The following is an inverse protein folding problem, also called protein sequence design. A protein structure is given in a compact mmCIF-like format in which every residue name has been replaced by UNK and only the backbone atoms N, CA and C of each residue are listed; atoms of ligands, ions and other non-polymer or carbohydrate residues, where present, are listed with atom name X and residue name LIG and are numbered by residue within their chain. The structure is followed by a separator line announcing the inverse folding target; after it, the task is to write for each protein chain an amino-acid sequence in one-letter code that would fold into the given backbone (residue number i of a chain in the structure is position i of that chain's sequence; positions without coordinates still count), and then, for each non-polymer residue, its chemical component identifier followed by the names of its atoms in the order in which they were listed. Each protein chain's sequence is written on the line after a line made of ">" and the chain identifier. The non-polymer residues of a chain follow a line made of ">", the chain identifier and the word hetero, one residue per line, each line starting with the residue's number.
data_IF_408095670013
#
_entry.id   IF_408095670013
#
_cell.length_a   1.000
_cell.length_b   1.000
_cell.length_c   1.000
_cell.angle_alpha   90.00
_cell.angle_beta   90.00
_cell.angle_gamma   90.00
#
_symmetry.space_group_name_H-M   'P 1'
#
loop_
_entity.id
_entity.type
_entity.pdbx_description
1 polymer ?
#
# COMPACT_ATOMS: atom_id res chain seq x y z
N UNK A 1 -23.23 2.45 4.90
CA UNK A 1 -22.58 1.31 4.55
C UNK A 1 -21.25 1.01 3.41
N UNK A 2 -20.46 1.26 3.11
CA UNK A 2 -19.13 0.94 2.17
C UNK A 2 -18.51 -0.05 2.60
N UNK A 3 -18.43 -0.95 1.68
CA UNK A 3 -17.60 -2.24 2.04
C UNK A 3 -16.75 -2.32 0.56
N UNK A 4 -15.34 -2.82 0.71
CA UNK A 4 -14.34 -2.55 -0.29
C UNK A 4 -14.16 -3.95 -0.49
N UNK A 5 -14.41 -4.99 -2.03
CA UNK A 5 -14.80 -6.37 -2.16
C UNK A 5 -12.98 -6.15 -2.62
N UNK A 6 -12.48 -7.55 -2.21
CA UNK A 6 -11.25 -7.99 -1.97
C UNK A 6 -11.45 -9.60 -2.37
N UNK A 7 -10.19 -9.57 -3.09
CA UNK A 7 -9.90 -11.35 -3.63
C UNK A 7 -9.51 -12.12 -2.13
N UNK A 8 -8.40 -11.33 -1.43
CA UNK A 8 -7.79 -12.66 -0.06
C UNK A 8 -7.49 -11.41 1.02
N UNK A 9 -7.76 -11.66 1.80
CA UNK A 9 -7.04 -10.56 3.52
C UNK A 9 -5.44 -11.97 3.83
N UNK A 10 -4.65 -11.49 3.86
CA UNK A 10 -3.45 -12.14 3.93
C UNK A 10 -2.70 -11.50 5.25
N UNK A 11 -2.90 -10.54 5.92
CA UNK A 11 -2.44 -10.29 7.40
C UNK A 11 -2.97 -9.14 8.02
N UNK A 12 -2.40 -8.53 8.52
CA UNK A 12 -2.74 -7.46 9.50
C UNK A 12 -1.08 -7.25 9.83
N UNK A 13 -0.52 -5.87 9.54
CA UNK A 13 0.49 -5.52 9.82
C UNK A 13 1.32 -4.40 10.54
N UNK A 14 2.16 -3.99 11.21
CA UNK A 14 2.10 -2.45 11.32
C UNK A 14 3.78 -2.61 10.79
N UNK A 15 3.59 -0.92 10.24
CA UNK A 15 4.84 -0.87 9.58
C UNK A 15 5.03 0.73 10.57
N UNK A 16 6.21 0.86 10.21
CA UNK A 16 6.69 2.68 10.42
C UNK A 16 6.88 3.23 9.32
N UNK A 17 6.56 4.67 9.63
CA UNK A 17 6.77 5.84 8.69
C UNK A 17 7.59 5.38 7.68
N UNK A 18 8.86 5.54 8.43
CA UNK A 18 10.26 5.41 7.33
C UNK A 18 10.04 4.45 6.49
N UNK A 19 9.68 3.58 6.44
CA UNK A 19 9.21 2.23 5.43
C UNK A 19 8.30 2.83 4.37
N UNK A 20 7.86 3.83 4.47
CA UNK A 20 6.81 4.25 2.96
C UNK A 20 7.95 5.28 2.49
N UNK A 21 8.06 4.53 1.06
CA UNK A 21 8.78 5.19 -0.07
C UNK A 21 7.37 6.23 -0.57
N UNK A 22 7.24 7.62 -0.58
CA UNK A 22 6.40 8.24 -1.17
C UNK A 22 6.60 9.06 -2.18
N UNK A 23 8.13 8.63 -3.01
CA UNK A 23 8.62 9.69 -3.70
C UNK A 23 7.89 9.47 -4.83
N UNK A 24 7.40 8.17 -5.49
CA UNK A 24 6.67 7.99 -6.55
C UNK A 24 5.34 8.12 -7.01
N UNK A 25 4.64 8.89 -5.90
CA UNK A 25 3.24 9.42 -5.62
C UNK A 25 3.45 10.99 -6.26
N UNK A 26 4.31 10.99 -5.87
CA UNK A 26 4.87 13.48 -6.58
C UNK A 26 4.72 13.06 -8.05
N UNK A 27 5.15 12.22 -8.65
CA UNK A 27 5.18 12.09 -10.38
C UNK A 27 3.97 11.93 -11.02
N UNK A 28 2.74 11.88 -10.32
CA UNK A 28 1.73 11.37 -11.05
C UNK A 28 0.15 12.07 -10.32
N UNK A 29 0.05 13.37 -10.81
CA UNK A 29 -1.14 14.29 -10.78
C UNK A 29 -2.75 13.67 -10.47
N UNK A 30 -2.48 12.51 -10.90
CA UNK A 30 -3.59 11.63 -10.69
C UNK A 30 -3.98 10.72 -9.68
N UNK A 31 -3.19 10.57 -8.92
CA UNK A 31 -3.27 9.52 -7.91
C UNK A 31 -3.46 10.26 -6.58
N UNK A 32 -4.81 10.32 -6.12
CA UNK A 32 -5.64 10.88 -5.18
C UNK A 32 -5.41 9.92 -3.56
N UNK A 33 -5.24 8.90 -3.66
CA UNK A 33 -5.25 8.12 -2.86
C UNK A 33 -4.51 7.18 -2.14
N UNK A 34 -3.62 7.11 -2.85
CA UNK A 34 -1.99 6.40 -2.55
C UNK A 34 -1.33 7.37 -1.68
N UNK A 35 -0.95 6.47 -0.23
CA UNK A 35 0.01 7.37 0.56
C UNK A 35 1.35 6.76 0.73
N UNK A 36 1.96 5.89 0.13
CA UNK A 36 3.25 5.54 -0.59
C UNK A 36 3.04 3.90 -0.81
N UNK A 37 4.33 3.67 -1.55
CA UNK A 37 4.78 2.31 -1.33
C UNK A 37 5.77 1.98 -0.41
N UNK A 38 5.36 0.22 0.58
CA UNK A 38 6.14 -0.37 0.85
C UNK A 38 7.00 -1.39 0.54
N UNK A 39 8.40 -1.81 0.74
CA UNK A 39 9.19 -2.56 0.08
C UNK A 39 9.43 -3.47 1.47
N UNK A 40 8.66 -4.80 1.52
CA UNK A 40 9.14 -5.36 2.29
C UNK A 40 10.01 -6.99 1.88
N UNK A 41 11.05 -7.09 2.33
CA UNK A 41 11.81 -8.36 1.69
C UNK A 41 11.33 -9.50 2.29
N UNK A 42 11.07 -10.54 1.32
CA UNK A 42 10.65 -11.60 1.77
C UNK A 42 11.39 -12.79 2.30
N UNK A 43 11.38 -12.87 3.60
CA UNK A 43 12.10 -13.83 4.21
C UNK A 43 11.84 -15.24 4.66
N UNK A 44 12.04 -16.16 3.39
CA UNK A 44 12.71 -17.31 3.16
C UNK A 44 11.87 -17.52 1.79
N UNK A 45 13.87 -18.34 1.63
CA UNK A 45 13.76 -19.09 0.55
C UNK A 45 14.30 -19.27 -1.16
N UNK A 46 13.39 -17.60 -1.26
CA UNK A 46 13.62 -16.77 -2.35
C UNK A 46 14.71 -15.56 -2.38
N UNK A 47 16.36 -15.70 -2.32
CA UNK A 47 17.34 -14.82 -2.35
C UNK A 47 17.06 -14.16 -3.61
N UNK A 48 16.04 -12.26 -3.28
CA UNK A 48 16.38 -11.91 -4.24
C UNK A 48 14.57 -10.96 -4.26
N UNK A 49 14.15 -11.87 -3.76
CA UNK A 49 12.48 -11.33 -4.20
C UNK A 49 11.94 -10.05 -3.20
N UNK A 50 11.42 -8.93 -3.48
CA UNK A 50 10.92 -7.74 -2.73
C UNK A 50 9.49 -7.80 -3.11
N UNK A 51 8.75 -7.82 -1.98
CA UNK A 51 7.04 -7.85 -2.27
C UNK A 51 6.88 -5.73 -2.25
N UNK A 52 6.19 -5.74 -2.65
CA UNK A 52 5.98 -4.50 -2.77
C UNK A 52 4.30 -4.09 -2.60
N UNK A 53 4.37 -3.26 -1.56
CA UNK A 53 2.69 -3.24 -0.69
C UNK A 53 2.47 -1.57 -0.83
N UNK A 54 0.56 -1.54 -1.47
CA UNK A 54 0.44 -0.14 -1.70
C UNK A 54 -0.47 0.20 -0.97
N UNK A 55 0.07 1.10 0.36
CA UNK A 55 -0.71 1.87 0.94
C UNK A 55 -1.31 3.04 0.21
N UNK A 56 -2.90 2.61 0.95
CA UNK A 56 -4.20 3.57 0.33
C UNK A 56 -4.78 3.77 1.62
N UNK A 57 -5.53 5.18 1.44
CA UNK A 57 -6.07 5.98 2.45
C UNK A 57 -7.48 5.51 1.88
N UNK A 58 -7.96 4.20 2.84
CA UNK A 58 -9.25 4.22 2.61
C UNK A 58 -10.50 4.66 2.86
N UNK A 59 -10.16 6.10 4.05
CA UNK A 59 -11.03 7.04 4.13
C UNK A 59 -11.57 8.14 3.17
N UNK A 60 -10.99 8.29 2.29
CA UNK A 60 -10.92 9.16 1.11
C UNK A 60 -11.37 8.64 0.38
N UNK A 61 -10.78 7.37 -0.07
CA UNK A 61 -11.53 6.51 -1.27
C UNK A 61 -12.98 6.77 -1.13
N UNK A 62 -13.31 6.16 -0.12
CA UNK A 62 -14.94 5.82 0.10
C UNK A 62 -15.61 7.03 0.16
N UNK A 63 -15.20 8.11 0.62
CA UNK A 63 -15.79 9.08 0.63
C UNK A 63 -15.76 10.19 -0.78
N UNK A 64 -14.77 9.67 -1.75
CA UNK A 64 -14.97 10.11 -2.82
C UNK A 64 -16.09 9.81 -3.82
N UNK A 65 -17.23 10.75 -4.20
CA UNK A 65 -18.08 10.47 -4.36
C UNK A 65 -18.46 11.18 -5.77
#
# INVERSE_FOLDING_TARGET
>A
MVGILVDEVQAVSTFNRAQIDRTMILSSQNVTHILGIIKRPVAHGEQGKTDLLIWIDIRHLVQDR
#
